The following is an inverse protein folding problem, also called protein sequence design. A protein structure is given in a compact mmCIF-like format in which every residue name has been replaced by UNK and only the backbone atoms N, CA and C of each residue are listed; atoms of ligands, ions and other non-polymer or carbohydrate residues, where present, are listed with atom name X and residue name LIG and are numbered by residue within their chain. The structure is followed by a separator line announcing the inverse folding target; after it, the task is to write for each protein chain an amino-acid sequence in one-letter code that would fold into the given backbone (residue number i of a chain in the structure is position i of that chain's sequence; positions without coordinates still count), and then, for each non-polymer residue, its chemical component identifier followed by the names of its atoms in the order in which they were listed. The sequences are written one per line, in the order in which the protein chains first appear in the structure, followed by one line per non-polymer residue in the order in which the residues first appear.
data_IF_791122830325
#
_entry.id   IF_791122830325
#
_cell.length_a   1.000
_cell.length_b   1.000
_cell.length_c   1.000
_cell.angle_alpha   90.00
_cell.angle_beta   90.00
_cell.angle_gamma   90.00
#
_symmetry.space_group_name_H-M   'P 1'
#
loop_
_entity.id
_entity.type
_entity.pdbx_description
1 polymer ?
#
# COMPACT_ATOMS: atom_id res chain seq x y z
N UNK A 1 -15.79 -2.92 -13.89
CA UNK A 1 -14.32 -3.16 -15.10
C UNK A 1 -13.63 -3.84 -13.81
N UNK A 2 -12.83 -4.96 -14.63
CA UNK A 2 -12.03 -5.96 -13.30
C UNK A 2 -10.18 -5.09 -13.73
N UNK A 3 -10.11 -4.31 -12.76
CA UNK A 3 -8.59 -3.89 -12.96
C UNK A 3 -7.72 -4.90 -12.17
N UNK A 4 -6.66 -4.82 -13.18
CA UNK A 4 -5.41 -5.61 -12.33
C UNK A 4 -5.06 -5.20 -11.14
N UNK A 5 -4.45 -6.15 -10.36
CA UNK A 5 -3.96 -5.46 -9.69
C UNK A 5 -2.28 -6.15 -9.47
N UNK A 6 -1.39 -5.29 -9.37
CA UNK A 6 0.26 -5.98 -9.45
C UNK A 6 0.66 -4.63 -8.17
N UNK A 7 2.13 -5.82 -7.21
CA UNK A 7 2.42 -5.18 -6.40
C UNK A 7 4.20 -4.69 -7.24
N UNK A 8 4.43 -3.49 -6.58
CA UNK A 8 5.70 -3.28 -6.90
C UNK A 8 6.64 -4.25 -5.70
N UNK A 9 7.85 -4.55 -6.61
CA UNK A 9 9.27 -5.15 -5.44
C UNK A 9 8.99 -4.99 -3.77
N UNK A 10 9.11 -3.39 -4.12
CA UNK A 10 8.98 -2.68 -2.22
C UNK A 10 7.69 -3.31 -1.48
N UNK A 11 6.80 -3.40 -1.85
CA UNK A 11 5.13 -3.64 -1.28
C UNK A 11 5.73 -5.11 -1.67
N UNK A 12 6.12 -6.04 -1.95
CA UNK A 12 6.10 -7.30 -1.83
C UNK A 12 7.59 -7.55 -0.98
N UNK A 13 8.56 -7.30 -0.69
CA UNK A 13 9.66 -6.91 0.35
C UNK A 13 8.47 -6.49 1.67
N UNK A 14 7.74 -5.45 1.77
CA UNK A 14 7.20 -5.02 2.99
C UNK A 14 6.27 -5.88 3.42
N UNK A 15 5.46 -6.52 2.59
CA UNK A 15 4.37 -7.97 2.85
C UNK A 15 5.19 -8.49 3.58
N UNK A 16 6.05 -9.45 2.83
CA UNK A 16 7.20 -10.52 3.59
C UNK A 16 7.43 -9.97 4.94
N UNK A 17 7.79 -8.98 5.16
CA UNK A 17 8.65 -8.32 6.03
C UNK A 17 7.46 -8.52 7.26
N UNK A 18 6.03 -7.56 6.69
CA UNK A 18 4.74 -7.88 7.95
C UNK A 18 4.71 -9.20 7.98
N UNK A 19 4.40 -10.15 7.28
CA UNK A 19 4.20 -11.39 7.43
C UNK A 19 4.82 -12.41 8.22
N UNK A 20 6.27 -12.37 7.83
CA UNK A 20 7.27 -13.01 8.45
C UNK A 20 7.36 -12.28 10.41
N UNK A 21 7.01 -11.13 10.59
CA UNK A 21 6.80 -10.07 12.06
C UNK A 21 5.41 -10.66 13.00
N UNK A 22 4.70 -10.58 11.94
CA UNK A 22 3.60 -11.11 12.33
C UNK A 22 3.55 -12.65 12.57
N UNK A 23 4.15 -13.65 12.10
CA UNK A 23 3.98 -14.92 12.25
C UNK A 23 4.62 -14.85 13.50
N UNK A 24 5.92 -14.65 13.35
CA UNK A 24 7.16 -14.72 15.00
C UNK A 24 6.36 -14.11 15.58
N UNK A 25 5.61 -12.96 15.94
CA UNK A 25 5.00 -12.36 17.72
C UNK A 25 3.51 -12.60 17.69
N UNK A 26 2.71 -13.20 16.54
CA UNK A 26 1.33 -13.70 17.07
C UNK A 26 0.91 -15.28 16.89
N UNK A 27 1.97 -15.87 15.67
CA UNK A 27 1.06 -17.51 15.43
C UNK A 27 0.87 -16.55 13.93
N UNK A 28 0.66 -17.91 13.24
CA UNK A 28 -0.06 -18.28 11.96
C UNK A 28 -1.26 -18.13 11.38
N UNK A 29 -1.95 -18.27 12.59
CA UNK A 29 -3.28 -18.22 12.31
C UNK A 29 -3.75 -16.52 12.51
N UNK A 30 -2.59 -15.46 13.28
CA UNK A 30 -3.11 -14.14 12.75
C UNK A 30 -2.46 -14.00 12.01
N UNK A 31 -1.50 -14.33 10.96
CA UNK A 31 -0.97 -14.34 9.84
C UNK A 31 -1.97 -14.41 8.48
N UNK A 32 -2.82 -15.55 8.73
CA UNK A 32 -3.73 -16.18 7.61
C UNK A 32 -4.54 -14.82 7.90
N UNK A 33 -5.42 -14.36 8.98
CA UNK A 33 -6.63 -13.27 9.09
C UNK A 33 -5.72 -11.76 8.88
N UNK A 34 -4.75 -11.45 8.53
CA UNK A 34 -4.23 -10.21 8.05
C UNK A 34 -3.68 -10.33 7.17
N UNK A 35 -3.64 -11.57 5.95
CA UNK A 35 -3.63 -11.52 4.46
C UNK A 35 -5.05 -11.48 4.25
N UNK A 36 -5.72 -12.23 4.52
CA UNK A 36 -6.94 -12.01 4.06
C UNK A 36 -7.85 -10.78 4.46
N UNK A 37 -7.36 -9.62 5.47
CA UNK A 37 -7.48 -8.53 5.26
C UNK A 37 -6.96 -7.34 4.45
N UNK A 38 -5.41 -7.60 3.98
CA UNK A 38 -5.05 -6.97 3.07
C UNK A 38 -5.53 -7.66 1.40
N UNK A 39 -5.63 -8.80 1.45
CA UNK A 39 -6.42 -9.37 0.01
C UNK A 39 -7.72 -8.78 -0.37
N UNK A 40 -8.94 -8.06 0.66
CA UNK A 40 -10.25 -7.64 1.04
C UNK A 40 -10.11 -6.34 0.53
N UNK A 41 -9.07 -5.54 1.28
CA UNK A 41 -8.80 -3.98 0.89
C UNK A 41 -8.54 -3.98 -0.61
N UNK A 42 -7.13 -4.86 -1.03
CA UNK A 42 -6.77 -4.47 -2.64
C UNK A 42 -8.56 -5.03 -3.56
N UNK A 43 -8.77 -5.80 -3.23
CA UNK A 43 -9.85 -5.82 -4.07
C UNK A 43 -11.07 -4.56 -3.71
N UNK A 44 -11.77 -4.29 -2.34
CA UNK A 44 -12.10 -2.77 -2.61
C UNK A 44 -11.26 -1.94 -3.63
N UNK A 45 -10.12 -1.58 -3.59
CA UNK A 45 -9.16 -0.73 -4.39
C UNK A 45 -9.77 -1.03 -5.94
N UNK A 46 -9.50 -2.28 -6.51
CA UNK A 46 -9.46 -2.13 -8.22
C UNK A 46 -10.74 -2.34 -7.99
N UNK A 47 -12.34 -2.78 -7.14
CA UNK A 47 -13.30 -2.19 -7.51
C UNK A 47 -13.54 -0.72 -7.35
N UNK A 48 -12.96 -0.15 -7.15
CA UNK A 48 -13.02 1.49 -6.64
C UNK A 48 -13.69 1.87 -5.48
N UNK A 49 -13.85 1.22 -4.98
CA UNK A 49 -15.12 1.25 -3.25
C UNK A 49 -14.42 1.36 -2.35
N UNK A 50 -12.54 1.17 -2.62
CA UNK A 50 -11.86 1.35 -0.98
C UNK A 50 -12.17 3.30 -0.69
N UNK A 51 -12.48 3.63 0.34
CA UNK A 51 -11.90 5.09 0.93
C UNK A 51 -10.70 5.16 0.66
N UNK A 52 -10.11 5.91 -0.28
CA UNK A 52 -8.53 6.46 -0.15
C UNK A 52 -8.99 8.05 -0.13
N UNK A 53 -7.51 8.32 0.54
CA UNK A 53 -7.00 9.75 0.11
C UNK A 53 -5.75 9.84 -0.50
N UNK A 54 -5.72 11.04 -1.24
CA UNK A 54 -4.52 11.66 -2.06
C UNK A 54 -3.60 11.65 -1.33
N UNK A 55 -1.96 11.24 -2.04
CA UNK A 55 -0.68 11.36 -0.78
C UNK A 55 -0.39 12.79 -0.93
N UNK A 56 -1.17 13.38 -1.46
CA UNK A 56 -0.88 15.00 -1.74
C UNK A 56 -1.11 16.17 -0.66
N UNK A 57 -1.68 15.07 0.04
CA UNK A 57 -2.21 15.71 1.85
C UNK A 57 -0.77 15.65 2.49
N UNK A 58 -0.13 14.86 2.36
CA UNK A 58 0.94 14.49 3.00
C UNK A 58 2.55 15.02 2.25
N UNK A 59 2.67 14.93 1.28
CA UNK A 59 3.79 15.06 0.34
C UNK A 59 3.34 15.73 -0.68
N UNK A 60 3.81 17.32 -1.59
CA UNK A 60 3.06 17.25 -2.44
C UNK A 60 3.68 16.97 -4.15
N UNK A 61 5.24 16.28 -4.10
CA UNK A 61 6.09 15.48 -4.60
C UNK A 61 5.06 14.01 -4.71
N UNK A 62 4.26 13.87 -4.04
CA UNK A 62 3.56 12.06 -4.13
C UNK A 62 1.87 12.65 -4.35
N UNK A 63 1.79 13.84 -5.61
CA UNK A 63 0.06 13.84 -5.94
C UNK A 63 -0.17 12.31 -6.36
N UNK A 64 0.09 11.88 -7.43
CA UNK A 64 -0.06 10.81 -7.86
C UNK A 64 -0.34 9.56 -7.03
N UNK A 65 -0.24 9.29 -5.72
CA UNK A 65 -0.20 8.40 -5.05
C UNK A 65 -1.56 8.45 -4.09
N UNK A 66 -2.29 7.25 -3.68
CA UNK A 66 -3.22 7.42 -2.98
C UNK A 66 -2.80 6.10 -1.72
N UNK A 67 -3.38 6.67 -0.60
CA UNK A 67 -3.45 5.89 0.52
C UNK A 67 -4.80 5.43 0.91
N UNK A 68 -4.71 4.08 1.41
CA UNK A 68 -5.83 3.60 2.25
C UNK A 68 -5.59 2.71 3.69
N UNK A 69 -6.52 2.75 4.43
CA UNK A 69 -5.88 1.72 5.64
C UNK A 69 -6.81 0.81 5.78
N UNK A 70 -5.27 -0.17 5.89
CA UNK A 70 -6.28 -1.70 5.97
C UNK A 70 -5.81 -2.03 7.56
N UNK A 71 -7.24 -2.29 8.38
CA UNK A 71 -6.43 -2.39 9.93
C UNK A 71 -5.35 -1.64 10.25
N UNK A 72 -4.20 -2.04 10.88
CA UNK A 72 -3.09 -1.34 11.13
C UNK A 72 -2.22 -0.92 10.37
N UNK A 73 -2.55 -1.16 8.95
CA UNK A 73 -1.57 -0.96 7.79
C UNK A 73 -1.91 0.47 6.66
N UNK A 74 -1.41 0.59 6.51
CA UNK A 74 -1.85 1.89 5.12
C UNK A 74 -1.02 0.65 3.83
N UNK A 75 -1.68 1.04 2.76
CA UNK A 75 -1.65 0.59 1.41
C UNK A 75 -1.30 2.29 0.69
N UNK A 76 -0.38 1.88 -0.05
CA UNK A 76 0.41 3.35 -0.47
C UNK A 76 0.07 2.81 -2.40
N UNK A 77 -0.59 3.56 -3.16
CA UNK A 77 -1.37 2.93 -4.37
C UNK A 77 -0.98 3.45 -5.40
N UNK A 78 -1.02 3.72 -7.02
CA UNK A 78 -1.39 4.40 -7.52
C UNK A 78 -2.72 3.82 -8.35
N UNK A 79 -3.64 4.77 -9.29
CA UNK A 79 -5.10 3.95 -8.90
C UNK A 79 -5.61 4.75 -10.40
N UNK A 80 -4.99 3.31 -11.54
CA UNK A 80 -5.07 3.77 -13.04
C UNK A 80 -6.00 3.00 -12.90
N UNK A 81 -7.36 3.95 -14.30
CA UNK A 81 -8.42 2.96 -14.83
C UNK A 81 -7.90 1.38 -14.95
N UNK A 82 -6.78 1.58 -15.61
CA UNK A 82 -6.84 -0.16 -15.86
C UNK A 82 -5.59 -1.03 -15.29
N UNK A 83 -5.30 -0.12 -14.52
CA UNK A 83 -4.31 -1.70 -13.46
C UNK A 83 -4.04 -0.26 -12.09
N UNK A 84 -4.31 -1.07 -11.28
CA UNK A 84 -3.80 -0.60 -9.78
C UNK A 84 -2.40 -1.29 -9.31
N UNK A 85 -1.67 -0.28 -8.94
CA UNK A 85 -0.07 -0.37 -8.30
C UNK A 85 0.07 -0.58 -6.80
N UNK A 86 0.22 -1.24 -6.20
CA UNK A 86 0.39 -1.21 -4.45
C UNK A 86 2.06 -0.94 -4.90
N UNK A 87 2.48 0.25 -4.02
CA UNK A 87 4.04 0.90 -4.41
C UNK A 87 4.50 0.54 -2.99
N UNK A 88 3.71 0.36 -1.94
CA UNK A 88 4.41 -0.25 -0.46
C UNK A 88 3.04 -0.42 0.52
N UNK A 89 3.17 -0.94 1.17
CA UNK A 89 2.70 -1.52 2.68
C UNK A 89 3.81 -0.69 3.93
N UNK A 90 2.60 0.04 4.75
CA UNK A 90 3.15 0.58 5.54
C UNK A 90 2.14 0.07 7.24
N UNK A 91 3.31 0.09 8.22
CA UNK A 91 2.40 -0.28 9.20
C UNK A 91 2.01 1.49 10.25
N UNK A 92 0.45 1.39 10.81
CA UNK A 92 0.51 2.98 11.08
C UNK A 92 1.00 3.34 12.16
N UNK A 93 2.29 2.82 12.63
CA UNK A 93 3.05 3.41 13.65
C UNK A 93 4.59 3.98 12.85
N UNK A 94 4.40 3.46 11.67
CA UNK A 94 5.51 4.19 10.77
C UNK A 94 4.95 5.98 10.31
N UNK A 95 6.07 6.75 10.60
CA UNK A 95 6.03 7.71 9.98
C UNK A 95 5.24 8.37 8.60
N UNK A 96 4.09 8.07 7.98
CA UNK A 96 3.59 7.79 6.84
C UNK A 96 3.74 9.07 5.87
N UNK A 97 3.70 10.62 6.75
CA UNK A 97 3.82 11.49 5.53
C UNK A 97 5.81 11.76 5.43
N UNK A 98 6.88 10.82 6.13
CA UNK A 98 8.02 10.74 5.98
C UNK A 98 8.29 9.80 4.47
N UNK A 99 7.57 8.63 4.89
CA UNK A 99 7.63 7.48 3.83
C UNK A 99 6.57 7.98 2.43
N UNK A 100 5.66 8.49 2.63
CA UNK A 100 5.22 9.24 0.90
C UNK A 100 6.29 9.78 0.33
N UNK A 101 6.58 11.06 1.12
CA UNK A 101 7.12 11.78 0.09
C UNK A 101 8.77 11.19 -0.20
N UNK A 102 9.61 10.29 0.45
CA UNK A 102 10.80 9.47 -0.09
C UNK A 102 9.95 8.70 -1.84
N UNK A 103 8.65 8.19 -1.34
CA UNK A 103 7.76 7.36 -2.71
C UNK A 103 7.56 8.60 -3.37
N UNK A 104 7.30 9.46 -3.40
CA UNK A 104 6.92 10.38 -4.54
C UNK A 104 8.23 11.42 -5.02
N UNK A 105 9.40 11.41 -4.27
CA UNK A 105 10.91 11.66 -4.98
C UNK A 105 11.80 10.70 -5.79
N UNK A 106 11.43 9.18 -5.32
CA UNK A 106 11.73 8.53 -6.11
C UNK A 106 11.34 7.70 -7.62
N UNK A 107 10.01 8.84 -7.37
CA UNK A 107 9.47 8.45 -8.85
C UNK A 107 9.83 9.62 -10.19
N UNK A 108 10.37 11.13 -8.92
CA UNK A 108 10.85 12.29 -9.89
C UNK A 108 12.08 11.99 -10.69
N UNK A 109 13.37 10.99 -9.88
CA UNK A 109 14.39 10.59 -10.07
C UNK A 109 14.42 9.47 -11.65
N UNK A 110 13.41 9.04 -11.96
CA UNK A 110 12.92 8.25 -13.19
C UNK A 110 12.56 8.87 -14.16
N UNK A 111 12.24 10.45 -14.39
CA UNK A 111 11.67 10.72 -15.10
C UNK A 111 12.53 11.96 -15.72
N UNK A 112 13.63 12.18 -16.26
CA UNK A 112 14.85 13.06 -17.39
C UNK A 112 15.45 12.05 -17.95
#
# INVERSE_FOLDING_TARGET
MNRSLRLTRRAEESLAQIARWTIESFGTAQADRYEMDLLDRCREICEGRALSRSCAVLAEDAADLRFTRAGEHFLVFLDDPEEVVIVDILHSRSDLPRHVAALGQAKGVRGN
#
